data_IF_323888059793
#
_entry.id   IF_323888059793
#
_cell.length_a   1.000
_cell.length_b   1.000
_cell.length_c   1.000
_cell.angle_alpha   90.00
_cell.angle_beta   90.00
_cell.angle_gamma   90.00
#
_symmetry.space_group_name_H-M   'P 1'
#
loop_
_entity.id
_entity.type
_entity.pdbx_description
1 polymer ?
#
# COMPACT_ATOMS: atom_id res chain seq x y z
N UNK A 1 -14.01 23.52 20.75
CA UNK A 1 -14.63 22.87 19.51
C UNK A 1 -14.48 23.84 18.51
N UNK A 2 -13.16 22.75 17.66
CA UNK A 2 -13.15 22.94 16.34
C UNK A 2 -12.44 22.07 16.03
N UNK A 3 -12.87 20.71 15.46
CA UNK A 3 -12.21 19.74 14.66
C UNK A 3 -11.82 20.01 13.41
N UNK A 4 -11.28 20.55 13.43
CA UNK A 4 -10.48 20.34 11.54
C UNK A 4 -8.67 20.23 11.26
N UNK A 5 -8.56 19.39 11.74
CA UNK A 5 -7.56 18.93 11.28
C UNK A 5 -7.28 17.83 9.70
N UNK A 6 -7.53 19.09 8.70
CA UNK A 6 -7.96 18.87 7.31
C UNK A 6 -6.53 17.91 6.03
N UNK A 7 -5.72 16.96 7.08
CA UNK A 7 -4.83 16.41 6.58
C UNK A 7 -4.80 15.55 5.42
N UNK A 8 -6.18 14.52 6.05
CA UNK A 8 -6.91 13.74 4.82
C UNK A 8 -7.09 14.29 3.55
N UNK A 9 -7.98 15.21 3.74
CA UNK A 9 -8.92 16.24 3.18
C UNK A 9 -8.31 16.47 2.03
N UNK A 10 -7.05 16.93 1.55
CA UNK A 10 -6.64 17.81 0.40
C UNK A 10 -6.61 17.41 -1.19
N UNK A 11 -6.57 15.91 -0.87
CA UNK A 11 -5.41 15.40 -2.28
C UNK A 11 -5.62 14.00 -2.52
N UNK A 12 -5.93 12.98 -2.17
CA UNK A 12 -5.86 11.73 -2.08
C UNK A 12 -7.01 11.15 -1.07
N UNK A 13 -7.24 11.58 0.03
CA UNK A 13 -8.82 10.81 0.68
C UNK A 13 -9.96 11.43 -0.11
N UNK A 14 -10.03 12.61 -0.56
CA UNK A 14 -11.37 12.40 -1.39
C UNK A 14 -11.52 11.60 -2.33
N UNK A 15 -10.18 11.14 -3.30
CA UNK A 15 -10.26 10.00 -4.45
C UNK A 15 -10.40 9.09 -3.81
N UNK A 16 -10.85 7.80 -4.65
CA UNK A 16 -10.99 6.64 -4.22
C UNK A 16 -9.69 5.51 -4.43
N UNK A 17 -8.47 6.49 -5.24
CA UNK A 17 -7.86 5.56 -6.15
C UNK A 17 -6.86 6.70 -6.33
N UNK A 18 -5.22 6.49 -6.49
CA UNK A 18 -4.27 7.31 -7.27
C UNK A 18 -3.37 6.46 -7.49
N UNK A 19 -2.84 6.88 -9.03
CA UNK A 19 -1.57 5.85 -9.50
C UNK A 19 -0.26 7.16 -9.34
N UNK A 20 0.97 6.33 -9.42
CA UNK A 20 2.11 7.12 -9.82
C UNK A 20 2.67 6.49 -10.23
N UNK A 21 3.47 6.70 -12.12
CA UNK A 21 3.90 6.04 -12.83
C UNK A 21 5.41 7.20 -12.53
N UNK A 22 6.39 6.61 -12.11
CA UNK A 22 8.04 7.10 -12.61
C UNK A 22 8.31 6.61 -13.62
N UNK A 23 9.88 7.12 -14.57
CA UNK A 23 9.70 6.70 -15.12
C UNK A 23 11.51 6.74 -14.94
N UNK A 24 12.00 5.08 -15.85
CA UNK A 24 13.88 5.64 -15.83
C UNK A 24 14.15 6.86 -15.71
N UNK A 25 15.23 6.96 -15.08
CA UNK A 25 15.49 8.47 -14.74
C UNK A 25 15.48 10.05 -14.50
N UNK A 26 13.54 9.61 -14.27
CA UNK A 26 13.12 10.78 -14.02
C UNK A 26 13.20 10.80 -12.34
N UNK A 27 12.53 11.93 -11.73
CA UNK A 27 12.61 12.44 -10.08
C UNK A 27 10.99 12.41 -10.43
N UNK A 28 10.27 13.69 -10.85
CA UNK A 28 8.96 13.82 -11.25
C UNK A 28 8.03 12.62 -10.84
N UNK A 29 8.29 12.23 -12.25
CA UNK A 29 7.04 11.31 -12.39
C UNK A 29 5.96 11.59 -13.31
N UNK A 30 4.58 10.70 -12.98
CA UNK A 30 3.56 11.41 -13.62
C UNK A 30 1.95 10.59 -12.90
N UNK A 31 1.23 11.35 -12.50
CA UNK A 31 0.24 11.04 -11.47
C UNK A 31 -1.21 10.88 -12.41
N UNK A 32 -2.14 10.08 -12.05
CA UNK A 32 -3.70 9.67 -13.04
C UNK A 32 -4.42 9.36 -11.66
N UNK A 33 -5.38 10.38 -11.36
CA UNK A 33 -6.57 10.49 -10.62
C UNK A 33 -7.43 10.55 -11.11
N UNK A 34 -8.64 10.17 -10.62
CA UNK A 34 -9.89 10.00 -10.52
C UNK A 34 -10.87 11.07 -11.40
N UNK A 35 -10.11 12.40 -10.85
CA UNK A 35 -10.87 13.74 -11.30
C UNK A 35 -10.04 13.92 -12.88
N UNK A 36 -9.20 13.28 -13.48
CA UNK A 36 -8.72 14.06 -14.46
C UNK A 36 -8.36 13.22 -15.84
N UNK A 37 -8.55 11.95 -15.75
CA UNK A 37 -8.67 10.76 -17.21
C UNK A 37 -7.41 10.76 -17.10
N UNK A 38 -6.53 11.64 -17.28
CA UNK A 38 -5.01 11.90 -18.04
C UNK A 38 -4.12 11.93 -16.96
N UNK A 39 -2.70 11.35 -17.47
CA UNK A 39 -1.89 11.42 -17.09
C UNK A 39 -1.46 13.15 -16.77
N UNK A 40 -0.97 13.50 -15.50
CA UNK A 40 -0.37 14.45 -15.27
C UNK A 40 0.81 14.44 -14.64
N UNK A 41 1.70 15.61 -15.04
CA UNK A 41 3.16 15.25 -14.26
C UNK A 41 3.08 15.20 -12.73
N UNK A 42 3.60 14.85 -11.72
CA UNK A 42 4.03 15.23 -10.36
C UNK A 42 4.63 16.31 -10.43
N UNK A 43 3.81 17.38 -9.36
CA UNK A 43 3.93 18.58 -9.05
C UNK A 43 5.63 18.99 -8.70
N UNK A 44 5.77 17.78 -7.75
CA UNK A 44 7.20 17.61 -7.47
C UNK A 44 8.17 16.53 -7.84
N UNK A 45 9.44 16.08 -7.61
CA UNK A 45 10.25 15.48 -7.74
C UNK A 45 10.11 14.59 -6.13
N UNK A 46 10.28 12.80 -6.20
CA UNK A 46 9.71 11.99 -5.01
C UNK A 46 10.28 12.34 -4.17
N UNK A 47 11.66 12.81 -4.21
CA UNK A 47 12.32 13.20 -2.56
C UNK A 47 12.02 14.39 -2.17
N UNK A 48 10.91 14.81 -2.06
CA UNK A 48 9.87 16.23 -1.28
C UNK A 48 8.69 15.95 -0.80
N UNK A 49 9.08 16.20 0.11
CA UNK A 49 8.16 15.28 0.79
C UNK A 49 6.99 16.39 1.27
N UNK A 50 7.02 17.74 0.18
CA UNK A 50 6.37 18.83 0.46
C UNK A 50 5.62 18.54 -1.05
N UNK A 51 4.10 18.47 -1.26
CA UNK A 51 3.58 19.58 -2.38
C UNK A 51 3.06 18.00 -3.17
N UNK A 52 3.45 16.40 -3.16
CA UNK A 52 3.02 15.68 -3.78
C UNK A 52 2.17 14.57 -3.20
N UNK A 53 1.25 13.78 -3.59
CA UNK A 53 -0.03 13.13 -3.24
C UNK A 53 0.47 11.92 -2.41
N UNK A 54 1.73 11.29 -2.73
CA UNK A 54 2.18 9.95 -2.26
C UNK A 54 3.13 10.13 -1.25
N UNK A 55 3.70 11.28 -0.55
CA UNK A 55 4.35 11.59 0.53
C UNK A 55 3.58 12.27 1.41
N UNK A 56 2.18 12.71 1.38
CA UNK A 56 1.08 12.70 1.72
C UNK A 56 0.64 11.54 2.71
N UNK A 57 0.35 11.07 1.65
CA UNK A 57 -0.56 9.71 1.74
C UNK A 57 0.57 8.92 2.78
N UNK A 58 1.70 8.79 3.00
CA UNK A 58 2.82 8.26 3.56
C UNK A 58 3.51 8.84 4.81
N UNK A 59 2.40 10.24 5.32
CA UNK A 59 2.85 10.86 6.45
C UNK A 59 2.59 9.98 7.61
N UNK A 60 1.68 9.61 8.02
CA UNK A 60 1.54 8.40 9.48
C UNK A 60 2.52 7.40 9.28
N UNK A 61 3.27 7.11 8.27
CA UNK A 61 4.31 6.13 8.07
C UNK A 61 5.90 6.85 8.60
N UNK A 62 5.84 8.29 7.93
CA UNK A 62 7.39 9.22 8.08
C UNK A 62 7.30 9.43 9.71
N UNK A 63 6.11 9.85 9.95
CA UNK A 63 6.01 10.07 11.42
C UNK A 63 4.91 9.19 12.61
N UNK A 64 5.02 10.05 13.84
CA UNK A 64 4.02 9.70 14.63
C UNK A 64 2.69 10.21 14.49
N UNK A 65 2.00 9.08 14.09
CA UNK A 65 0.22 9.55 14.48
C UNK A 65 -0.66 8.68 15.37
N UNK A 66 -0.83 8.84 16.56
CA UNK A 66 -1.36 8.46 17.98
C UNK A 66 -2.52 7.39 17.39
N UNK A 67 -3.54 8.37 16.32
CA UNK A 67 -4.65 7.74 15.67
C UNK A 67 -4.35 7.21 14.40
N UNK A 68 -3.17 6.80 13.88
CA UNK A 68 -2.59 5.86 12.55
C UNK A 68 -1.68 5.14 12.85
N UNK A 69 -2.33 3.61 12.44
CA UNK A 69 -1.75 2.71 12.80
C UNK A 69 -1.41 1.91 11.29
N UNK A 70 -0.18 1.15 11.05
CA UNK A 70 0.02 0.32 9.62
C UNK A 70 0.70 -1.08 10.00
N UNK A 71 0.85 -1.64 8.66
CA UNK A 71 1.68 -2.63 8.11
C UNK A 71 2.75 -2.37 7.26
N UNK A 72 3.73 -2.44 6.98
CA UNK A 72 5.07 -2.42 5.86
C UNK A 72 5.29 -3.68 5.56
N UNK A 73 4.68 -3.91 3.83
CA UNK A 73 5.95 -5.39 3.35
C UNK A 73 6.83 -4.78 2.54
N UNK A 74 7.82 -5.41 2.31
CA UNK A 74 9.03 -5.42 1.31
C UNK A 74 9.66 -6.81 1.03
N UNK A 75 9.86 -6.87 0.16
CA UNK A 75 10.79 -8.16 -0.52
C UNK A 75 12.32 -7.79 -0.43
N UNK A 76 12.38 -6.49 -0.60
CA UNK A 76 13.86 -5.55 -0.37
C UNK A 76 13.75 -4.73 0.23
N UNK A 77 13.31 -4.79 2.02
CA UNK A 77 12.98 -4.21 2.84
C UNK A 77 14.29 -2.79 3.41
N UNK A 78 14.03 -2.01 3.46
CA UNK A 78 14.97 -0.72 4.18
C UNK A 78 16.10 -1.02 5.29
N UNK A 79 17.50 -1.41 4.91
CA UNK A 79 18.19 -1.82 6.05
C UNK A 79 18.35 -3.03 5.90
N UNK A 80 17.53 -3.85 5.40
CA UNK A 80 17.10 -5.48 5.88
C UNK A 80 18.40 -5.84 4.49
N UNK A 81 19.38 -6.61 4.94
CA UNK A 81 20.51 -7.32 4.15
C UNK A 81 20.35 -8.98 4.19
N UNK A 82 20.32 -9.86 3.37
CA UNK A 82 20.38 -11.21 3.13
C UNK A 82 19.21 -11.94 3.73
N UNK A 83 17.88 -11.33 3.40
CA UNK A 83 17.03 -11.78 3.68
C UNK A 83 16.38 -12.92 2.26
N UNK A 84 16.14 -13.76 2.10
CA UNK A 84 15.67 -14.26 0.82
C UNK A 84 13.98 -14.57 1.21
N UNK A 85 13.03 -13.86 0.61
CA UNK A 85 11.83 -14.30 0.07
C UNK A 85 11.52 -14.93 -0.86
N UNK A 86 10.11 -15.58 -0.81
CA UNK A 86 9.94 -15.99 -2.09
C UNK A 86 8.87 -15.38 -2.93
N UNK A 87 8.09 -13.96 -2.22
CA UNK A 87 7.04 -13.14 -2.39
C UNK A 87 8.17 -12.03 -3.03
N UNK A 88 7.76 -11.39 -4.27
CA UNK A 88 7.93 -10.14 -4.60
C UNK A 88 6.93 -9.22 -4.24
N UNK A 89 6.46 -8.39 -3.47
CA UNK A 89 5.20 -7.93 -3.00
C UNK A 89 5.67 -6.69 -2.32
N UNK A 90 5.28 -5.58 -2.54
CA UNK A 90 5.82 -4.52 -1.84
C UNK A 90 4.77 -3.47 -1.61
N UNK A 91 4.59 -2.99 -0.29
CA UNK A 91 3.25 -2.08 0.10
C UNK A 91 3.18 -1.78 1.69
N UNK A 92 2.13 -1.19 2.00
CA UNK A 92 1.95 -0.98 3.31
C UNK A 92 0.35 -0.58 3.19
N UNK A 93 0.06 -0.88 4.59
CA UNK A 93 -1.80 -1.08 4.55
C UNK A 93 -1.16 0.17 6.00
N UNK A 94 -2.74 1.40 5.83
CA UNK A 94 -2.57 2.35 6.85
C UNK A 94 -3.94 2.30 7.56
N UNK A 95 -4.18 2.11 8.74
CA UNK A 95 -5.65 1.89 8.88
C UNK A 95 -5.71 3.28 10.28
N UNK A 96 -6.95 4.02 10.12
CA UNK A 96 -7.25 5.06 11.47
C UNK A 96 -8.05 3.78 12.41
N UNK A 97 -7.43 3.84 13.73
CA UNK A 97 -7.57 3.26 14.56
C UNK A 97 -8.47 4.31 15.86
N UNK A 98 -9.35 5.20 15.56
CA UNK A 98 -10.27 5.79 15.86
C UNK A 98 -11.54 5.31 15.42
N UNK A 99 -12.98 5.75 15.88
CA UNK A 99 -14.16 5.57 15.29
C UNK A 99 -14.33 5.99 13.63
N UNK A 100 -13.44 6.42 13.01
CA UNK A 100 -13.03 6.80 11.68
C UNK A 100 -12.95 5.35 11.03
N UNK A 101 -14.11 4.91 10.02
CA UNK A 101 -14.11 3.60 9.12
C UNK A 101 -13.05 4.28 8.00
N UNK A 102 -11.90 4.13 7.78
CA UNK A 102 -11.03 4.65 6.68
C UNK A 102 -9.76 3.92 6.89
N UNK A 103 -9.05 3.61 5.80
CA UNK A 103 -8.04 2.85 5.64
C UNK A 103 -7.89 3.34 4.44
N UNK A 104 -5.96 2.94 4.24
CA UNK A 104 -5.67 3.16 2.74
C UNK A 104 -4.44 1.82 2.56
N UNK A 105 -4.82 1.62 0.97
CA UNK A 105 -3.52 0.64 0.93
C UNK A 105 -2.89 0.83 -0.38
N UNK A 106 -1.28 0.70 -0.19
CA UNK A 106 -0.49 1.02 -1.03
C UNK A 106 0.28 0.39 -1.62
N UNK A 107 0.27 -0.22 -2.52
CA UNK A 107 0.91 -1.31 -3.77
C UNK A 107 1.96 -0.79 -4.10
N UNK A 108 3.61 -0.98 -4.34
CA UNK A 108 4.28 -0.14 -5.08
C UNK A 108 5.21 -1.42 -5.62
N UNK A 109 6.42 -0.79 -6.80
CA UNK A 109 7.49 -1.80 -7.11
C UNK A 109 8.80 -1.35 -6.28
N UNK A 110 8.69 -0.15 -5.57
CA UNK A 110 10.28 0.58 -5.31
C UNK A 110 11.25 -0.27 -4.09
N UNK A 111 11.90 -0.68 -4.37
CA UNK A 111 12.96 -1.50 -3.02
C UNK A 111 13.04 -0.43 -2.17
N UNK A 112 13.84 -1.28 -0.65
CA UNK A 112 13.78 0.05 0.17
C UNK A 112 13.07 1.24 0.64
N UNK A 113 11.47 1.28 0.41
CA UNK A 113 10.90 1.91 0.17
C UNK A 113 9.13 1.26 0.85
N UNK A 114 8.31 2.24 1.56
CA UNK A 114 8.72 3.51 2.68
C UNK A 114 9.90 2.79 3.99
N UNK A 115 10.22 4.29 4.14
CA UNK A 115 11.22 3.58 5.33
C UNK A 115 10.10 4.34 6.63
N UNK A 116 9.86 2.96 8.10
CA UNK A 116 8.82 3.32 8.64
C UNK A 116 9.23 4.64 9.58
N UNK A 117 8.94 5.31 10.00
CA UNK A 117 8.71 6.04 11.43
C UNK A 117 10.36 7.17 11.11
N UNK A 118 10.37 7.66 10.36
CA UNK A 118 12.06 8.14 9.83
C UNK A 118 11.36 9.30 8.65
N UNK A 119 11.92 10.41 8.76
CA UNK A 119 11.53 11.44 7.76
C UNK A 119 11.41 10.79 5.94
N UNK A 120 10.37 11.36 5.37
CA UNK A 120 10.13 11.08 3.90
C UNK A 120 11.48 11.12 3.38
N UNK A 121 11.70 9.98 2.49
CA UNK A 121 13.11 9.71 1.98
C UNK A 121 12.27 8.81 0.39
N UNK A 122 12.86 9.49 -0.67
CA UNK A 122 12.65 8.34 -1.69
C UNK A 122 14.14 7.58 -1.97
N UNK A 123 14.32 6.20 -2.35
CA UNK A 123 15.19 5.81 -2.63
C UNK A 123 16.13 6.28 -3.64
N UNK A 124 17.79 6.79 -3.74
CA UNK A 124 18.49 7.28 -5.08
C UNK A 124 18.79 6.70 -6.00
N UNK A 125 18.91 5.05 -5.12
CA UNK A 125 19.30 3.66 -6.11
C UNK A 125 18.47 3.47 -7.12
N UNK A 126 17.06 4.57 -7.18
CA UNK A 126 15.96 3.97 -8.05
C UNK A 126 15.82 5.09 -8.69
N UNK A 127 16.43 5.97 -9.03
CA UNK A 127 15.99 6.66 -9.70
C UNK A 127 16.18 6.29 -11.56
N UNK A 128 17.39 5.76 -11.46
CA UNK A 128 17.47 4.80 -12.75
C UNK A 128 16.48 4.14 -13.15
N UNK A 129 15.31 3.57 -12.37
CA UNK A 129 14.35 2.67 -12.50
C UNK A 129 13.16 2.97 -13.12
N UNK A 130 12.05 2.19 -13.36
CA UNK A 130 11.02 2.50 -13.71
C UNK A 130 9.49 2.05 -12.47
N UNK A 131 9.07 2.73 -12.02
CA UNK A 131 8.36 2.29 -10.61
C UNK A 131 6.83 2.67 -10.96
N UNK A 132 5.84 2.04 -10.23
CA UNK A 132 4.62 2.43 -10.29
C UNK A 132 4.01 1.74 -8.70
N UNK A 133 2.98 2.70 -8.87
CA UNK A 133 2.99 2.67 -7.00
C UNK A 133 1.66 3.08 -7.58
N UNK A 134 0.51 2.87 -6.54
CA UNK A 134 -0.92 3.02 -6.54
C UNK A 134 -1.32 2.98 -4.87
N UNK A 135 -2.14 4.10 -4.73
CA UNK A 135 -2.88 4.46 -3.41
C UNK A 135 -4.41 3.92 -3.82
N UNK A 136 -4.75 2.71 -2.49
CA UNK A 136 -6.38 3.04 -2.71
C UNK A 136 -7.00 3.60 -1.21
N UNK A 137 -7.92 4.21 -1.35
CA UNK A 137 -8.92 4.38 -0.59
C UNK A 137 -9.99 3.52 0.06
N UNK A 138 -9.39 2.92 1.11
CA UNK A 138 -10.83 1.60 1.55
C UNK A 138 -11.51 1.79 2.80
N UNK A 139 -12.60 1.11 3.09
CA UNK A 139 -13.17 1.20 4.10
C UNK A 139 -12.20 0.10 4.77
N UNK A 140 -12.73 -0.04 6.24
CA UNK A 140 -11.40 -0.82 6.82
C UNK A 140 -12.02 -2.67 7.10
N UNK A 141 -13.69 -2.69 6.44
CA UNK A 141 -14.48 -3.62 6.20
C UNK A 141 -13.36 -4.23 4.77
N UNK A 142 -12.44 -3.93 4.03
CA UNK A 142 -11.89 -4.53 3.21
C UNK A 142 -10.72 -4.71 3.22
N UNK A 143 -10.23 -4.58 4.48
CA UNK A 143 -8.87 -4.86 5.14
C UNK A 143 -8.93 -6.71 5.18
N UNK A 144 -9.78 -7.27 5.30
CA UNK A 144 -9.83 -8.66 5.73
C UNK A 144 -9.52 -9.68 4.43
N UNK A 145 -10.41 -9.06 3.51
CA UNK A 145 -10.08 -9.61 1.90
C UNK A 145 -8.41 -9.43 1.38
N UNK A 146 -8.41 -7.93 1.82
CA UNK A 146 -7.10 -8.04 1.38
C UNK A 146 -5.60 -8.73 2.31
N UNK A 147 -6.56 -9.15 3.45
CA UNK A 147 -5.45 -9.68 3.93
C UNK A 147 -5.40 -10.85 3.81
N UNK A 148 -6.46 -11.55 2.99
CA UNK A 148 -6.53 -12.84 2.55
C UNK A 148 -5.74 -13.37 1.47
N UNK A 149 -5.51 -11.86 -0.14
CA UNK A 149 -4.56 -11.78 -1.09
C UNK A 149 -3.23 -12.23 -0.25
N UNK A 150 -2.45 -11.10 0.75
CA UNK A 150 -1.72 -10.91 1.05
C UNK A 150 -1.13 -12.38 1.48
N UNK A 151 -1.81 -12.71 2.33
CA UNK A 151 -1.48 -14.54 3.37
C UNK A 151 -1.21 -15.31 2.80
N UNK A 152 -2.04 -15.31 1.00
CA UNK A 152 -2.02 -16.30 -0.38
C UNK A 152 -0.17 -15.77 -0.67
N UNK A 153 0.09 -14.48 -0.50
CA UNK A 153 1.28 -14.24 -1.42
C UNK A 153 2.42 -14.19 -0.34
N UNK A 154 2.43 -14.42 1.01
CA UNK A 154 3.22 -14.29 1.84
C UNK A 154 4.47 -13.15 1.57
N UNK A 155 4.05 -11.91 1.59
CA UNK A 155 4.99 -11.08 1.81
C UNK A 155 6.10 -11.17 2.74
N UNK A 156 7.12 -10.35 2.95
CA UNK A 156 8.04 -10.40 4.00
C UNK A 156 7.69 -8.73 4.96
N UNK A 157 6.71 -8.55 6.35
CA UNK A 157 6.66 -7.64 6.66
C UNK A 157 7.53 -7.36 7.47
N UNK A 158 7.74 -6.35 7.12
CA UNK A 158 9.25 -5.56 8.04
C UNK A 158 8.67 -4.39 9.10
N UNK A 159 7.53 -3.87 9.02
CA UNK A 159 6.87 -3.37 9.81
C UNK A 159 5.49 -3.18 10.66
N UNK A 160 5.18 -3.35 11.83
CA UNK A 160 3.79 -3.88 12.06
C UNK A 160 3.50 -2.98 13.93
N UNK A 161 2.70 -2.16 13.34
CA UNK A 161 2.63 -1.20 14.78
C UNK A 161 0.65 -1.36 14.66
N UNK A 162 0.18 -2.24 14.12
CA UNK A 162 -1.45 -2.61 14.20
C UNK A 162 -2.14 -3.21 15.24
N UNK A 163 -3.12 -2.66 16.36
CA UNK A 163 -3.44 -2.92 17.90
C UNK A 163 -3.88 -4.32 17.65
N UNK A 164 -4.00 -4.55 18.48
CA UNK A 164 -4.41 -6.36 18.76
C UNK A 164 -6.09 -5.99 18.67
N UNK A 165 -6.64 -5.44 19.11
CA UNK A 165 -7.88 -5.25 19.04
C UNK A 165 -8.51 -5.09 17.43
N UNK A 166 -7.59 -4.87 16.70
CA UNK A 166 -8.19 -4.51 14.80
C UNK A 166 -7.85 -5.69 14.10
N UNK A 167 -6.83 -6.43 14.76
CA UNK A 167 -6.49 -7.76 14.45
C UNK A 167 -7.12 -8.95 14.94
N UNK A 168 -7.59 -8.94 16.12
CA UNK A 168 -8.85 -9.81 16.49
C UNK A 168 -10.11 -9.92 16.35
N UNK A 169 -10.62 -8.96 14.94
CA UNK A 169 -12.02 -8.95 14.35
C UNK A 169 -11.91 -10.03 12.74
N UNK A 170 -10.19 -9.47 12.83
CA UNK A 170 -9.61 -10.16 11.26
C UNK A 170 -8.53 -11.08 11.57
N UNK A 171 -9.17 -12.70 11.00
CA UNK A 171 -8.65 -13.21 11.58
C UNK A 171 -7.51 -14.02 10.58
N UNK A 172 -7.47 -13.45 9.21
CA UNK A 172 -6.26 -13.69 8.45
C UNK A 172 -5.17 -12.98 8.62
N UNK A 173 -5.77 -11.66 8.76
CA UNK A 173 -4.61 -10.40 9.41
C UNK A 173 -4.18 -10.61 10.20
N UNK A 174 -4.88 -11.31 11.39
CA UNK A 174 -3.83 -11.85 12.47
C UNK A 174 -3.01 -12.53 11.93
N UNK A 175 -3.23 -13.78 11.49
CA UNK A 175 -2.26 -14.96 10.78
C UNK A 175 -0.85 -13.89 10.13
N UNK A 176 -1.27 -13.70 9.05
CA UNK A 176 -0.58 -12.44 8.40
C UNK A 176 0.79 -11.57 8.84
N UNK A 177 0.28 -10.84 10.01
CA UNK A 177 1.00 -10.16 10.98
C UNK A 177 1.91 -10.88 11.69
N UNK A 178 1.51 -12.39 12.81
CA UNK A 178 2.27 -13.45 13.09
C UNK A 178 3.32 -14.16 12.43
N UNK A 179 3.28 -13.90 11.07
CA UNK A 179 4.34 -14.38 9.95
C UNK A 179 3.76 -16.06 9.92
N UNK A 180 2.54 -16.25 9.62
CA UNK A 180 2.10 -17.08 9.19
C UNK A 180 1.97 -17.52 7.84
N UNK A 181 1.89 -18.71 7.20
CA UNK A 181 2.28 -18.87 5.91
C UNK A 181 1.41 -19.96 5.21
N UNK A 182 0.22 -19.62 4.42
CA UNK A 182 -0.31 -20.47 3.37
C UNK A 182 -0.06 -22.10 3.18
N UNK A 183 0.00 -22.47 3.89
CA UNK A 183 0.38 -24.41 3.71
C UNK A 183 -0.51 -25.51 2.60
N UNK A 184 -1.63 -24.74 2.95
CA UNK A 184 -2.45 -25.97 2.39
C UNK A 184 -3.22 -24.69 1.08
N UNK A 185 -4.17 -25.51 0.13
CA UNK A 185 -4.29 -25.17 -1.05
C UNK A 185 -5.61 -24.14 0.10
N UNK A 186 -6.36 -23.47 -0.76
CA UNK A 186 -5.73 -22.61 -2.03
C UNK A 186 -4.56 -22.35 -2.29
N UNK A 187 -3.63 -22.48 -3.29
CA UNK A 187 -2.42 -21.74 -3.51
C UNK A 187 -2.59 -20.24 -4.36
N UNK A 188 -3.93 -19.84 -4.73
CA UNK A 188 -4.25 -19.31 -5.54
C UNK A 188 -5.26 -18.42 -5.18
N UNK A 189 -6.04 -17.09 -4.79
CA UNK A 189 -6.71 -16.63 -4.75
C UNK A 189 -6.98 -15.22 -5.57
N UNK A 190 -8.92 -15.28 -5.46
CA UNK A 190 -8.94 -14.13 -6.06
C UNK A 190 -9.95 -13.24 -5.19
N UNK A 191 -9.78 -11.91 -4.47
CA UNK A 191 -10.57 -11.24 -3.78
C UNK A 191 -10.82 -10.01 -4.64
N UNK A 192 -12.31 -9.97 -4.45
CA UNK A 192 -12.85 -8.77 -4.92
C UNK A 192 -12.62 -7.82 -3.79
N UNK A 193 -12.40 -6.13 -3.88
CA UNK A 193 -12.72 -5.33 -2.73
C UNK A 193 -13.18 -3.99 -3.49
N UNK A 194 -13.43 -3.29 -2.58
CA UNK A 194 -14.29 -1.85 -3.20
C UNK A 194 -13.64 -0.81 -2.70
N UNK A 195 -13.56 0.48 -3.62
CA UNK A 195 -12.58 1.52 -2.41
C UNK A 195 -14.21 2.59 -1.95
N UNK A 196 -13.34 3.16 -1.11
CA UNK A 196 -14.49 3.80 -0.56
C UNK A 196 -13.86 5.12 -1.12
N UNK A 197 -15.05 6.51 -1.46
CA UNK A 197 -15.09 7.33 -2.16
C UNK A 197 -16.05 7.57 -3.09
N UNK A 198 -15.96 8.67 -4.19
CA UNK A 198 -17.12 8.89 -5.06
C UNK A 198 -16.62 9.25 -6.29
N UNK A 199 -16.56 8.41 -7.51
CA UNK A 199 -16.72 7.34 -7.80
C UNK A 199 -16.42 5.79 -6.54
N UNK A 200 -17.07 5.13 -5.90
CA UNK A 200 -16.75 4.16 -5.43
C UNK A 200 -16.18 2.72 -6.68
N UNK A 201 -15.18 2.15 -6.63
CA UNK A 201 -14.13 1.84 -7.36
C UNK A 201 -14.19 0.12 -7.18
N UNK A 202 -14.85 -0.58 -7.84
CA UNK A 202 -14.61 -2.71 -7.68
C UNK A 202 -13.14 -2.71 -8.38
N UNK A 203 -12.57 -3.63 -7.57
CA UNK A 203 -11.29 -4.44 -7.92
C UNK A 203 -11.03 -5.23 -7.67
N UNK A 204 -10.74 -6.12 -8.27
CA UNK A 204 -9.79 -7.37 -8.09
C UNK A 204 -8.72 -7.75 -7.70
N UNK A 205 -8.27 -8.48 -7.00
CA UNK A 205 -7.17 -8.50 -6.34
C UNK A 205 -6.62 -9.91 -6.35
N UNK A 206 -5.67 -10.59 -6.88
CA UNK A 206 -5.22 -11.76 -7.78
C UNK A 206 -3.89 -12.01 -6.93
N UNK A 207 -4.01 -12.96 -5.85
CA UNK A 207 -2.65 -13.67 -5.36
C UNK A 207 -2.24 -15.17 -5.46
N UNK A 208 -0.91 -15.20 -5.85
CA UNK A 208 -1.21 -16.80 -5.71
C UNK A 208 0.62 -17.10 -4.97
N UNK A 209 0.74 -17.89 -3.99
CA UNK A 209 1.86 -18.42 -3.31
C UNK A 209 2.90 -19.13 -4.38
N UNK A 210 4.14 -19.72 -3.63
CA UNK A 210 5.17 -20.20 -4.36
C UNK A 210 4.49 -21.10 -4.41
N UNK A 211 3.84 -21.84 -4.22
CA UNK A 211 3.52 -23.50 -4.46
C UNK A 211 2.25 -23.55 -5.53
N UNK A 212 1.83 -22.52 -5.83
CA UNK A 212 0.97 -22.55 -7.36
C UNK A 212 1.72 -22.91 -8.86
N UNK A 213 1.50 -23.71 -9.49
CA UNK A 213 1.25 -23.85 -10.97
C UNK A 213 1.25 -23.28 -11.59
N UNK A 214 0.47 -21.57 -11.69
CA UNK A 214 -0.28 -21.22 -12.33
C UNK A 214 0.66 -19.83 -12.75
N UNK A 215 0.76 -19.23 -13.73
CA UNK A 215 1.40 -18.24 -14.46
C UNK A 215 0.19 -17.01 -14.20
N UNK A 216 0.40 -16.13 -13.50
CA UNK A 216 -0.42 -14.33 -13.96
C UNK A 216 -0.07 -13.84 -15.42
N UNK A 217 -0.36 -14.60 -16.49
CA UNK A 217 -0.84 -13.90 -17.51
C UNK A 217 -1.94 -12.72 -17.59
N UNK A 218 -1.32 -11.22 -17.70
CA UNK A 218 -2.39 -10.14 -18.44
C UNK A 218 -2.89 -10.40 -19.94
N UNK A 219 -3.81 -10.76 -19.87
CA UNK A 219 -4.86 -10.56 -21.21
C UNK A 219 -5.45 -9.52 -21.45
N UNK A 220 -4.36 -8.69 -22.06
CA UNK A 220 -4.86 -7.14 -22.67
C UNK A 220 -5.80 -7.17 -23.50
N UNK A 221 -7.54 -7.01 -23.29
CA UNK A 221 -8.13 -7.66 -24.56
C UNK A 221 -8.33 -6.00 -25.39
#
# INVERSE_FOLDING_TARGET
MRSDNPVFRQSVVKQSKAILYKPPGEKAGKILVPAGEAWTPNPQNLENARDHSFAKALESVAQNHQDKSFFAYNNAAPGVIGIKTKSNSKGVLILDVTAADSAAWIVHTVPGYPKPKVPYTFPASEYANGHLLLCLTISESQIEPIAVALFVAAPFIHYNDVPDAEVSTRPTLKKLLNGETAIKPPFLTKQNIVTQGAPAIPIQVFSKSERSKYAFCATIP
#
